data_IF_134963655538
#
_entry.id   IF_134963655538
#
_cell.length_a   1.000
_cell.length_b   1.000
_cell.length_c   1.000
_cell.angle_alpha   90.00
_cell.angle_beta   90.00
_cell.angle_gamma   90.00
#
_symmetry.space_group_name_H-M   'P 1'
#
loop_
_entity.id
_entity.type
_entity.pdbx_description
1 polymer ?
#
# COMPACT_ATOMS: atom_id res chain seq x y z
N UNK A 1 -14.51 13.19 15.86
CA UNK A 1 -14.25 11.85 15.90
C UNK A 1 -12.74 11.97 14.99
N UNK A 2 -12.06 11.63 15.67
CA UNK A 2 -10.58 11.65 14.58
C UNK A 2 -10.78 10.07 14.20
N UNK A 3 -11.10 9.92 12.52
CA UNK A 3 -10.66 8.30 11.83
C UNK A 3 -9.23 8.31 12.19
N UNK A 4 -9.07 6.99 12.33
CA UNK A 4 -7.98 6.40 12.79
C UNK A 4 -7.25 5.93 11.27
N UNK A 5 -6.24 6.89 10.60
CA UNK A 5 -6.01 6.65 8.84
C UNK A 5 -4.94 5.62 8.58
N UNK A 6 -4.93 4.40 9.10
CA UNK A 6 -4.03 3.48 8.81
C UNK A 6 -2.89 3.25 7.41
N UNK A 7 -2.12 3.73 7.51
CA UNK A 7 -1.22 3.78 6.37
C UNK A 7 -0.24 2.88 5.89
N UNK A 8 -0.89 2.00 5.16
CA UNK A 8 0.00 0.83 4.58
C UNK A 8 1.33 1.39 3.39
N UNK A 9 2.36 0.48 3.69
CA UNK A 9 3.39 0.37 2.37
C UNK A 9 3.57 -0.54 1.64
N UNK A 10 4.03 -0.12 0.32
CA UNK A 10 4.32 -1.56 -0.70
C UNK A 10 5.50 -0.76 -1.22
N UNK A 11 6.22 -2.01 -1.46
CA UNK A 11 7.60 -1.98 -1.72
C UNK A 11 7.78 -1.87 -3.08
N UNK A 12 7.27 -2.89 -4.05
CA UNK A 12 6.93 -2.82 -5.75
C UNK A 12 5.24 -3.08 -6.09
N UNK A 13 4.86 -3.21 -7.18
CA UNK A 13 3.81 -3.56 -8.01
C UNK A 13 4.09 -4.38 -9.16
N UNK A 14 3.21 -5.06 -9.35
CA UNK A 14 3.23 -6.47 -10.46
C UNK A 14 1.62 -5.93 -11.04
N UNK A 15 1.83 -5.57 -12.72
CA UNK A 15 0.68 -5.63 -13.38
C UNK A 15 0.76 -6.29 -14.86
N UNK A 16 -0.51 -6.78 -14.49
CA UNK A 16 -0.70 -7.56 -16.30
C UNK A 16 -1.97 -7.93 -16.56
N UNK A 17 -1.30 -7.57 -17.80
CA UNK A 17 -3.00 -7.52 -18.85
C UNK A 17 -3.61 -9.51 -18.79
N UNK A 18 -4.75 -9.17 -18.66
CA UNK A 18 -5.69 -10.59 -19.02
C UNK A 18 -6.39 -10.39 -20.11
N UNK A 19 -5.83 -11.77 -20.94
CA UNK A 19 -6.61 -11.46 -22.74
C UNK A 19 -5.61 -11.46 -23.49
N UNK A 20 -6.00 -11.97 -24.42
CA UNK A 20 -5.26 -12.43 -26.00
C UNK A 20 -4.79 -11.21 -26.34
N UNK A 21 -3.61 -10.78 -26.10
CA UNK A 21 -2.85 -9.62 -26.82
C UNK A 21 -2.93 -10.10 -28.46
N UNK A 22 -3.88 -8.87 -28.94
CA UNK A 22 -4.24 -9.14 -30.43
C UNK A 22 -2.49 -9.02 -30.95
N UNK A 23 -2.68 -10.17 -32.40
CA UNK A 23 -1.94 -10.24 -32.79
C UNK A 23 -0.85 -8.75 -33.42
N UNK A 24 0.23 -9.00 -33.53
CA UNK A 24 1.09 -7.71 -34.10
C UNK A 24 0.84 -7.67 -35.39
N UNK A 25 -0.05 -5.88 -35.13
CA UNK A 25 -0.20 -5.62 -36.58
C UNK A 25 1.32 -5.05 -36.91
N UNK A 26 1.80 -5.22 -38.41
CA UNK A 26 2.96 -5.34 -38.94
C UNK A 26 3.38 -3.90 -38.79
N UNK A 27 3.08 -2.95 -38.68
CA UNK A 27 3.25 -1.62 -38.89
C UNK A 27 3.63 -0.69 -38.00
N UNK A 28 3.51 -0.90 -36.45
CA UNK A 28 3.95 0.01 -35.53
C UNK A 28 4.30 -0.72 -34.27
N UNK A 29 5.46 -0.10 -33.95
CA UNK A 29 6.64 -0.24 -32.74
C UNK A 29 5.72 0.62 -31.71
N UNK A 30 4.81 0.00 -30.84
CA UNK A 30 3.86 0.92 -30.07
C UNK A 30 4.32 0.27 -28.72
N UNK A 31 4.82 1.22 -27.54
CA UNK A 31 4.88 0.65 -25.75
C UNK A 31 3.58 1.51 -25.72
N UNK A 32 3.53 0.36 -24.24
CA UNK A 32 2.53 0.78 -23.18
C UNK A 32 2.94 0.99 -22.16
N UNK A 33 2.65 2.15 -21.42
CA UNK A 33 3.14 2.50 -19.74
C UNK A 33 1.90 2.48 -18.99
N UNK A 34 1.95 2.47 -17.75
CA UNK A 34 0.16 2.42 -16.73
C UNK A 34 1.20 3.74 -15.97
N UNK A 35 0.34 4.36 -15.39
CA UNK A 35 0.23 5.42 -14.41
C UNK A 35 -0.59 5.40 -13.27
N UNK A 36 -0.46 4.89 -12.12
CA UNK A 36 -1.14 4.76 -11.08
C UNK A 36 -1.43 6.19 -10.28
N UNK A 37 -2.38 6.27 -9.83
CA UNK A 37 -2.88 7.42 -9.24
C UNK A 37 -3.57 6.66 -7.39
N UNK A 38 -2.88 7.53 -6.47
CA UNK A 38 -3.75 7.23 -5.51
C UNK A 38 -4.75 8.55 -5.03
N UNK A 39 -5.79 8.61 -4.81
CA UNK A 39 -6.64 9.32 -4.18
C UNK A 39 -6.61 10.70 -5.33
N UNK A 40 -6.20 10.46 -6.23
CA UNK A 40 -6.38 11.31 -7.72
C UNK A 40 -5.23 11.85 -7.58
N UNK A 41 -3.80 11.79 -6.95
CA UNK A 41 -2.69 12.11 -7.24
C UNK A 41 -1.99 10.68 -7.75
N UNK A 42 -1.15 11.10 -8.98
CA UNK A 42 -0.34 10.32 -9.48
C UNK A 42 1.22 10.16 -8.83
N UNK A 43 1.23 8.88 -8.51
CA UNK A 43 2.00 8.14 -7.43
C UNK A 43 3.60 7.38 -8.10
N UNK A 44 3.03 6.97 -9.35
CA UNK A 44 4.12 5.93 -10.04
C UNK A 44 3.86 6.06 -11.49
N UNK A 45 4.91 6.42 -12.21
CA UNK A 45 4.93 6.09 -13.70
C UNK A 45 5.77 5.03 -14.07
N UNK A 46 5.50 3.84 -14.77
CA UNK A 46 5.90 2.71 -15.07
C UNK A 46 7.49 2.97 -16.34
N UNK A 47 7.78 1.92 -16.30
CA UNK A 47 8.86 2.14 -17.46
C UNK A 47 7.91 1.84 -19.21
N UNK A 48 8.23 1.78 -19.59
CA UNK A 48 7.61 1.70 -21.09
C UNK A 48 7.82 -0.02 -21.75
N UNK A 49 6.88 -0.52 -21.63
CA UNK A 49 6.68 -2.28 -22.22
C UNK A 49 6.47 -2.56 -23.78
N UNK A 50 6.52 -3.05 -24.46
CA UNK A 50 6.24 -3.83 -25.95
C UNK A 50 4.45 -4.16 -25.54
N UNK A 51 4.09 -4.17 -26.67
CA UNK A 51 2.50 -4.45 -26.85
C UNK A 51 2.37 -6.31 -26.50
N UNK A 52 3.56 -6.65 -27.08
CA UNK A 52 3.61 -8.05 -27.09
C UNK A 52 3.53 -8.71 -25.56
N UNK A 53 4.10 -8.16 -24.88
CA UNK A 53 3.94 -8.50 -23.36
C UNK A 53 3.59 -7.18 -22.23
N UNK A 54 2.41 -7.29 -22.06
CA UNK A 54 1.88 -6.13 -21.22
C UNK A 54 2.41 -6.61 -19.70
N UNK A 55 3.40 -6.98 -18.93
CA UNK A 55 3.65 -7.10 -17.92
C UNK A 55 4.60 -5.99 -17.22
N UNK A 56 4.36 -5.29 -16.08
CA UNK A 56 5.23 -4.75 -15.58
C UNK A 56 5.43 -5.24 -14.06
N UNK A 57 6.82 -4.86 -14.09
CA UNK A 57 7.49 -4.72 -12.28
C UNK A 57 7.86 -3.66 -11.85
N UNK A 58 7.65 -2.78 -11.12
CA UNK A 58 8.18 -1.56 -10.21
C UNK A 58 8.37 -1.75 -9.39
N UNK A 59 9.94 -1.28 -9.00
CA UNK A 59 10.51 -2.20 -7.40
C UNK A 59 10.33 -0.49 -6.94
N UNK A 60 9.13 0.38 -7.09
CA UNK A 60 9.41 1.68 -6.33
C UNK A 60 8.40 1.69 -5.00
N UNK A 61 9.16 2.28 -4.00
CA UNK A 61 8.15 1.95 -2.70
C UNK A 61 6.85 3.02 -2.98
N UNK A 62 6.01 2.83 -2.11
CA UNK A 62 4.50 4.00 -2.19
C UNK A 62 3.84 3.62 -1.07
N UNK A 63 3.30 4.15 -0.54
CA UNK A 63 1.84 4.39 0.84
C UNK A 63 0.59 4.45 0.13
N UNK A 64 -0.30 3.89 1.12
CA UNK A 64 -2.00 4.02 0.56
C UNK A 64 -2.81 3.79 2.04
N UNK A 65 -3.95 3.77 2.19
CA UNK A 65 -4.71 3.42 3.10
C UNK A 65 -5.95 2.61 2.29
N UNK A 66 -6.26 1.78 3.22
CA UNK A 66 -7.38 0.35 3.01
C UNK A 66 -8.31 1.75 2.25
N UNK A 67 -9.18 2.90 2.76
CA UNK A 67 -9.88 3.65 2.25
C UNK A 67 -9.50 4.04 0.99
N UNK A 68 -8.31 4.58 0.57
CA UNK A 68 -7.75 5.21 -0.58
C UNK A 68 -8.47 4.85 -2.07
N UNK A 69 -8.60 5.30 -2.95
CA UNK A 69 -8.70 5.29 -4.29
C UNK A 69 -7.55 5.01 -4.72
N UNK A 70 -7.43 3.30 -5.46
CA UNK A 70 -6.81 3.19 -6.40
C UNK A 70 -6.90 2.86 -7.84
N UNK A 71 -6.34 4.33 -9.07
CA UNK A 71 -6.71 4.05 -10.01
C UNK A 71 -5.39 3.81 -10.99
N UNK A 72 -5.45 2.89 -11.99
CA UNK A 72 -4.13 2.40 -12.99
C UNK A 72 -5.02 2.49 -14.74
N UNK A 73 -3.91 3.86 -14.87
CA UNK A 73 -4.32 4.07 -16.35
C UNK A 73 -3.78 3.55 -17.47
N UNK A 74 -3.69 2.31 -18.64
CA UNK A 74 -2.77 2.50 -19.47
C UNK A 74 -2.34 2.94 -20.40
N UNK A 75 -1.47 4.32 -20.92
CA UNK A 75 -1.24 4.49 -21.92
C UNK A 75 -0.46 4.06 -22.86
N UNK A 76 -1.36 4.44 -24.35
CA UNK A 76 -0.41 3.76 -24.91
C UNK A 76 0.91 5.22 -26.13
N UNK A 77 2.08 4.72 -26.36
CA UNK A 77 2.89 5.90 -27.26
C UNK A 77 3.49 4.85 -28.60
N UNK A 78 3.45 5.69 -29.02
CA UNK A 78 4.74 5.44 -30.30
C UNK A 78 5.97 5.57 -30.18
N UNK A 79 6.51 4.65 -30.33
CA UNK A 79 7.98 4.70 -30.40
C UNK A 79 8.92 5.60 -31.71
N UNK A 80 8.22 5.71 -32.85
CA UNK A 80 8.28 6.38 -33.76
C UNK A 80 8.91 7.64 -33.99
N UNK A 81 7.27 8.44 -33.18
CA UNK A 81 6.98 9.55 -33.23
C UNK A 81 6.79 9.93 -31.59
N UNK A 82 7.55 10.69 -30.97
CA UNK A 82 7.86 10.85 -29.57
C UNK A 82 7.10 11.90 -28.96
N UNK A 83 7.11 12.76 -30.07
CA UNK A 83 6.19 14.19 -29.98
C UNK A 83 4.76 14.14 -29.66
N UNK A 84 4.28 12.81 -30.74
CA UNK A 84 2.69 12.28 -29.85
C UNK A 84 2.54 12.13 -28.45
N UNK A 85 1.29 12.64 -28.21
CA UNK A 85 0.60 12.62 -26.80
C UNK A 85 0.49 11.20 -26.33
N UNK A 86 0.37 10.95 -25.40
CA UNK A 86 0.62 9.53 -25.07
C UNK A 86 -1.29 9.32 -24.78
N UNK A 87 -1.84 8.13 -25.72
CA UNK A 87 -3.34 7.72 -25.43
C UNK A 87 -4.00 7.11 -24.43
N UNK A 88 -4.83 7.22 -23.81
CA UNK A 88 -5.39 6.65 -22.44
C UNK A 88 -6.19 5.52 -23.81
N UNK A 89 -5.55 3.77 -23.03
CA UNK A 89 -6.14 2.55 -23.41
C UNK A 89 -7.21 2.31 -22.40
N UNK A 90 -6.87 2.36 -21.59
CA UNK A 90 -7.43 1.60 -20.43
C UNK A 90 -7.60 2.64 -19.08
N UNK A 91 -8.32 2.44 -18.33
CA UNK A 91 -8.30 2.80 -16.74
C UNK A 91 -9.25 1.83 -16.06
N UNK A 92 -8.28 1.62 -14.80
CA UNK A 92 -9.27 0.44 -14.03
C UNK A 92 -8.71 1.27 -12.47
N UNK A 93 -10.14 1.24 -11.61
CA UNK A 93 -10.20 1.55 -10.26
C UNK A 93 -10.57 0.60 -9.08
N UNK A 94 -10.17 0.43 -8.19
CA UNK A 94 -10.37 -0.58 -6.65
C UNK A 94 -9.64 0.04 -5.46
N UNK A 95 -10.70 -0.68 -3.98
CA UNK A 95 -10.08 0.44 -3.26
C UNK A 95 -8.75 -0.29 -2.61
N UNK A 96 -8.25 0.87 -2.01
CA UNK A 96 -6.89 0.12 -1.20
C UNK A 96 -6.84 -1.12 -0.58
N UNK A 97 -8.00 -1.57 0.63
CA UNK A 97 -7.89 -2.62 0.74
C UNK A 97 -8.39 -4.08 -0.30
N UNK A 98 -8.85 -3.67 -1.28
CA UNK A 98 -8.29 -4.86 -2.22
C UNK A 98 -7.34 -5.52 -2.64
N UNK A 99 -6.64 -4.60 -2.19
CA UNK A 99 -4.66 -4.95 -2.51
C UNK A 99 -4.30 -5.20 -1.78
N UNK A 100 -4.81 -5.78 -0.46
CA UNK A 100 -4.11 -5.97 0.67
C UNK A 100 -3.84 -7.66 1.00
N UNK A 101 -4.41 -8.42 0.16
CA UNK A 101 -4.44 -10.07 0.32
C UNK A 101 -4.28 -11.20 -0.48
N UNK A 102 -4.62 -10.52 -1.67
CA UNK A 102 -4.02 -11.20 -3.24
C UNK A 102 -4.10 -10.55 -4.21
N UNK A 103 -3.52 -10.90 -5.57
CA UNK A 103 -3.29 -10.61 -7.06
C UNK A 103 -4.94 -9.99 -7.22
N UNK A 104 -5.34 -9.14 -7.35
CA UNK A 104 -6.30 -8.40 -7.06
C UNK A 104 -6.46 -7.93 -9.28
N UNK A 105 -7.77 -8.80 -9.55
CA UNK A 105 -8.34 -8.78 -10.34
C UNK A 105 -9.31 -7.38 -10.74
N UNK A 106 -8.82 -6.58 -11.71
CA UNK A 106 -9.42 -4.99 -12.03
C UNK A 106 -10.11 -5.61 -13.40
N UNK A 107 -11.40 -5.28 -13.37
CA UNK A 107 -11.90 -4.84 -14.89
C UNK A 107 -12.16 -3.29 -15.24
N UNK A 108 -11.67 -3.18 -16.66
CA UNK A 108 -11.41 -1.84 -16.96
C UNK A 108 -13.06 -1.45 -17.21
N UNK A 109 -13.10 0.00 -16.74
CA UNK A 109 -14.46 0.94 -16.93
C UNK A 109 -15.15 0.62 -18.22
N UNK A 110 -14.83 -0.12 -18.89
CA UNK A 110 -15.90 -0.41 -20.42
C UNK A 110 -16.21 -1.68 -20.21
N UNK A 111 -15.63 -2.55 -19.69
CA UNK A 111 -15.84 -3.81 -18.96
C UNK A 111 -14.71 -5.16 -20.55
N UNK A 112 -13.94 -3.66 -21.33
CA UNK A 112 -13.46 -4.89 -22.03
C UNK A 112 -11.85 -5.43 -21.99
N UNK A 113 -11.55 -5.14 -21.13
CA UNK A 113 -10.35 -5.36 -20.36
C UNK A 113 -9.98 -5.95 -18.99
N UNK A 114 -8.93 -6.37 -18.55
CA UNK A 114 -8.93 -6.73 -17.22
C UNK A 114 -7.79 -7.16 -16.94
N UNK A 115 -6.81 -6.29 -15.87
CA UNK A 115 -5.85 -6.64 -15.07
C UNK A 115 -5.35 -7.08 -14.30
N UNK A 116 -4.85 -8.27 -13.47
CA UNK A 116 -4.13 -8.71 -12.29
C UNK A 116 -2.92 -7.44 -11.90
N UNK A 117 -3.01 -7.23 -10.78
CA UNK A 117 -2.51 -6.35 -9.97
C UNK A 117 -1.90 -7.03 -8.81
N UNK A 118 -0.60 -7.16 -8.42
CA UNK A 118 -0.38 -7.34 -6.74
C UNK A 118 0.87 -6.50 -6.86
N UNK A 119 0.44 -5.52 -5.38
CA UNK A 119 1.51 -5.23 -4.50
C UNK A 119 2.57 -5.91 -3.51
N UNK A 120 3.25 -5.94 -3.21
CA UNK A 120 4.11 -6.62 -1.92
C UNK A 120 4.09 -5.74 -0.92
N UNK A 121 3.52 -6.36 -0.24
CA UNK A 121 3.33 -5.36 0.96
C UNK A 121 4.46 -5.31 1.97
N UNK A 122 5.06 -3.88 2.58
CA UNK A 122 6.35 -3.67 3.20
C UNK A 122 5.12 -4.14 5.08
N UNK A 123 4.92 -5.34 5.57
CA UNK A 123 4.75 -5.45 7.49
C UNK A 123 6.09 -4.44 7.59
N UNK A 124 5.87 -3.90 8.53
CA UNK A 124 6.74 -3.24 9.56
C UNK A 124 7.44 -4.51 10.06
N UNK A 125 8.86 -4.23 10.67
CA UNK A 125 9.30 -5.70 11.54
C UNK A 125 9.00 -5.48 12.70
N UNK A 126 8.69 -6.93 13.32
CA UNK A 126 8.83 -6.95 15.11
C UNK A 126 9.15 -6.19 15.62
N UNK A 127 10.31 -5.81 15.46
CA UNK A 127 11.33 -5.09 16.32
C UNK A 127 10.79 -3.13 16.44
N UNK A 128 10.53 -2.74 15.26
CA UNK A 128 9.78 -1.20 14.64
C UNK A 128 8.58 -1.40 15.35
N UNK A 129 7.99 -2.50 15.15
CA UNK A 129 6.71 -2.33 15.83
C UNK A 129 6.65 -2.37 17.41
N UNK A 130 7.48 -3.24 17.83
CA UNK A 130 7.85 -3.24 18.94
C UNK A 130 8.30 -2.01 20.11
N UNK A 131 9.17 -1.65 19.41
CA UNK A 131 9.63 -0.41 19.75
C UNK A 131 9.09 1.47 19.60
N UNK A 132 7.93 1.35 18.64
CA UNK A 132 7.32 1.96 18.81
C UNK A 132 6.13 1.83 19.73
N UNK A 133 6.04 0.55 20.18
CA UNK A 133 4.65 0.58 21.17
C UNK A 133 5.58 1.09 22.17
N UNK A 134 6.62 0.36 22.62
CA UNK A 134 8.01 0.61 23.72
C UNK A 134 7.59 2.38 24.24
N UNK A 135 7.90 2.90 23.43
CA UNK A 135 8.29 4.53 23.22
C UNK A 135 6.56 5.03 23.85
N UNK A 136 5.66 4.33 22.86
CA UNK A 136 4.49 5.14 23.49
C UNK A 136 3.86 4.98 24.81
N UNK A 137 4.69 3.79 25.11
CA UNK A 137 4.14 3.13 26.74
C UNK A 137 5.15 4.17 27.65
N UNK A 138 6.33 4.50 27.51
CA UNK A 138 7.21 5.35 28.12
C UNK A 138 6.66 6.81 28.37
N UNK A 139 6.03 7.38 26.92
CA UNK A 139 5.18 8.84 27.07
C UNK A 139 4.23 8.52 27.61
N UNK A 140 2.91 7.42 27.35
CA UNK A 140 1.82 7.67 28.21
C UNK A 140 2.50 7.54 29.74
N UNK A 141 3.39 6.97 30.63
CA UNK A 141 3.52 6.79 31.85
C UNK A 141 3.99 8.34 32.70
N UNK A 142 4.45 9.33 31.39
CA UNK A 142 5.47 10.53 31.28
C UNK A 142 4.00 11.72 31.86
N UNK A 143 3.10 11.35 30.99
CA UNK A 143 1.63 12.08 31.18
C UNK A 143 0.89 12.32 32.18
N UNK A 144 0.70 11.11 33.03
CA UNK A 144 -0.68 11.48 34.08
C UNK A 144 0.06 11.09 35.51
N UNK A 145 0.37 12.05 35.81
CA UNK A 145 0.49 12.71 37.39
C UNK A 145 -1.15 12.68 38.03
N UNK A 146 -0.90 11.60 39.02
CA UNK A 146 -2.23 10.94 39.50
C UNK A 146 -3.25 10.09 38.60
N UNK A 147 -2.76 9.00 38.82
CA UNK A 147 -4.04 8.08 38.18
C UNK A 147 -2.55 6.73 37.66
N UNK A 148 -1.98 6.61 38.50
CA UNK A 148 -0.89 5.98 37.65
C UNK A 148 -1.06 4.80 37.95
N UNK A 149 -1.48 4.37 39.30
CA UNK A 149 -1.18 2.47 39.25
C UNK A 149 -2.30 1.63 38.17
N UNK A 150 -3.39 2.49 37.90
CA UNK A 150 -4.78 2.13 36.96
C UNK A 150 -3.79 1.72 35.80
N UNK A 151 -3.79 2.94 35.05
CA UNK A 151 -3.00 2.95 33.49
C UNK A 151 -1.55 2.13 33.33
N UNK A 152 -0.78 2.24 34.49
CA UNK A 152 0.61 1.05 34.41
C UNK A 152 -0.33 -0.53 34.18
N UNK A 153 -1.33 -0.86 35.14
CA UNK A 153 -2.04 -1.79 34.65
C UNK A 153 -2.40 -2.08 33.42
N UNK A 154 -2.95 -1.62 32.90
CA UNK A 154 -3.60 -1.62 31.38
C UNK A 154 -2.78 -1.38 30.38
N UNK A 155 -1.63 -0.27 30.49
CA UNK A 155 -0.01 -0.52 29.89
C UNK A 155 0.37 -1.68 29.76
N UNK A 156 0.49 -2.54 31.13
CA UNK A 156 1.41 -3.52 31.27
C UNK A 156 0.26 -4.71 30.50
N UNK A 157 -0.48 -5.13 30.60
CA UNK A 157 -1.53 -5.63 30.09
C UNK A 157 -1.54 -5.99 28.74
N UNK A 158 -1.86 -4.79 28.10
CA UNK A 158 -1.98 -4.82 26.86
C UNK A 158 -0.26 -5.23 26.00
N UNK A 159 0.50 -4.52 26.93
CA UNK A 159 2.27 -4.73 26.53
C UNK A 159 2.20 -6.83 26.33
N UNK A 160 1.60 -7.06 27.59
CA UNK A 160 2.02 -8.38 27.55
C UNK A 160 1.00 -9.35 26.72
N UNK A 161 0.06 -8.89 26.30
CA UNK A 161 -0.70 -8.98 25.84
C UNK A 161 -0.56 -9.06 23.87
N UNK A 162 0.13 -7.92 23.60
CA UNK A 162 0.26 -7.90 22.51
C UNK A 162 1.81 -9.38 22.00
N UNK A 163 2.99 -8.92 23.38
CA UNK A 163 3.88 -9.60 22.98
C UNK A 163 3.48 -11.28 23.22
N UNK A 164 2.45 -11.38 24.19
CA UNK A 164 1.61 -13.20 23.56
C UNK A 164 1.19 -13.51 21.94
N UNK A 165 0.41 -12.59 21.83
CA UNK A 165 -0.01 -12.41 20.36
C UNK A 165 0.69 -11.95 18.90
N UNK A 166 1.46 -11.58 19.28
CA UNK A 166 2.72 -11.38 18.08
C UNK A 166 3.08 -12.37 17.67
N UNK A 167 3.67 -13.01 17.72
CA UNK A 167 4.37 -14.29 17.76
C UNK A 167 3.47 -15.20 17.17
N UNK A 168 2.24 -15.51 17.51
CA UNK A 168 1.12 -15.86 17.12
C UNK A 168 0.76 -15.55 15.63
N UNK A 169 0.52 -14.25 15.40
CA UNK A 169 0.03 -13.43 13.90
C UNK A 169 1.05 -13.87 13.00
N UNK A 170 2.77 -13.63 13.49
CA UNK A 170 3.66 -13.92 12.77
C UNK A 170 3.88 -15.39 12.32
N UNK A 171 3.38 -16.51 12.96
CA UNK A 171 3.39 -17.79 12.62
C UNK A 171 1.98 -18.35 11.76
N UNK A 172 1.21 -16.90 11.84
CA UNK A 172 -0.34 -17.41 11.03
C UNK A 172 0.24 -16.68 9.27
N UNK A 173 0.63 -15.47 9.61
CA UNK A 173 1.09 -14.71 8.64
C UNK A 173 1.49 -15.17 7.32
N UNK A 174 2.39 -16.03 8.05
CA UNK A 174 3.35 -16.82 7.07
C UNK A 174 2.76 -18.14 6.28
N UNK A 175 1.55 -18.36 6.93
CA UNK A 175 0.75 -19.45 6.51
C UNK A 175 -0.44 -19.17 5.54
N UNK A 176 -1.59 -17.69 5.84
CA UNK A 176 -2.56 -17.66 5.48
C UNK A 176 -2.37 -15.83 5.15
N UNK A 177 -2.66 -15.66 3.51
CA UNK A 177 -2.40 -14.37 3.29
C UNK A 177 -3.51 -13.57 4.16
N UNK A 178 -4.72 -14.13 4.44
CA UNK A 178 -5.84 -13.02 5.30
C UNK A 178 -5.34 -12.59 6.24
N UNK A 179 -4.63 -13.16 7.36
CA UNK A 179 -4.12 -13.15 8.60
C UNK A 179 -2.76 -12.03 8.34
N UNK A 180 -2.24 -11.93 7.43
CA UNK A 180 -1.02 -11.43 6.87
C UNK A 180 -1.33 -9.74 6.45
N UNK A 181 -2.56 -9.64 5.73
CA UNK A 181 -3.31 -8.44 5.48
C UNK A 181 -3.80 -7.99 7.15
N UNK A 182 -4.43 -8.77 8.04
CA UNK A 182 -4.95 -7.87 8.98
C UNK A 182 -3.78 -7.65 9.47
N UNK A 183 -2.82 -8.06 9.96
CA UNK A 183 -1.66 -8.00 10.40
C UNK A 183 -1.18 -6.76 10.30
N UNK A 184 -1.08 -6.60 9.16
CA UNK A 184 -0.14 -5.32 8.13
C UNK A 184 -1.14 -4.33 8.71
N UNK A 185 -2.42 -4.55 8.57
CA UNK A 185 -3.72 -3.13 8.78
C UNK A 185 -3.60 -2.88 10.23
N UNK A 186 -3.21 -4.14 11.63
CA UNK A 186 -3.17 -3.33 13.22
C UNK A 186 -1.94 -3.07 13.62
N UNK A 187 -0.71 -3.38 12.61
CA UNK A 187 0.78 -2.63 13.09
C UNK A 187 0.95 -1.10 12.68
N UNK A 188 0.05 -1.30 11.46
CA UNK A 188 0.26 0.47 11.11
C UNK A 188 -0.80 0.91 11.85
N UNK A 189 -2.29 0.58 12.16
CA UNK A 189 -3.30 1.18 13.44
C UNK A 189 -2.58 1.90 14.59
N UNK A 190 -1.72 0.90 14.59
CA UNK A 190 -1.44 1.12 16.39
C UNK A 190 -0.23 2.59 15.90
N UNK A 191 0.53 2.82 15.53
CA UNK A 191 1.34 3.77 14.70
C UNK A 191 0.30 5.53 14.20
N UNK A 192 -0.88 5.29 13.78
CA UNK A 192 -1.34 6.50 13.89
C UNK A 192 -2.12 6.63 15.56
N UNK A 193 -2.16 6.03 16.46
CA UNK A 193 -3.01 6.29 17.43
C UNK A 193 -1.59 6.91 18.45
N UNK A 194 -0.57 6.94 18.11
CA UNK A 194 1.01 7.86 18.71
C UNK A 194 0.47 9.41 18.10
N UNK A 195 0.19 10.29 18.56
CA UNK A 195 0.11 12.16 18.69
C UNK A 195 1.66 11.99 18.26
N UNK A 196 2.02 12.16 16.87
CA UNK A 196 3.67 12.98 16.33
C UNK A 196 3.61 13.91 16.85
N UNK A 197 3.51 14.42 18.78
CA UNK A 197 4.18 15.59 18.85
C UNK A 197 5.56 16.23 18.24
N UNK A 198 5.20 17.15 16.90
CA UNK A 198 5.49 17.89 16.46
C UNK A 198 6.31 19.31 17.55
N UNK A 199 7.65 19.26 18.24
CA UNK A 199 8.50 20.32 18.59
C UNK A 199 8.23 21.73 17.56
N UNK A 200 7.46 22.53 18.09
CA UNK A 200 7.78 23.58 17.50
C UNK A 200 8.00 24.67 18.66
N UNK A 201 9.54 24.96 18.29
CA UNK A 201 9.90 25.70 19.30
C UNK A 201 10.56 27.45 18.68
N UNK A 202 10.33 28.79 18.60
CA UNK A 202 10.62 29.57 17.96
C UNK A 202 12.03 29.90 18.72
N UNK A 203 12.93 31.10 17.87
CA UNK A 203 14.44 31.48 18.37
C UNK A 203 14.02 32.33 19.68
N UNK A 204 15.14 32.76 20.54
CA UNK A 204 15.19 33.50 21.41
C UNK A 204 16.83 34.11 20.56
#
# INVERSE_FOLDING_TARGET
>A
MSQITTRISASSIDVRALGDSPEPSKTQKLTHMFVLNIDGSKVLESAKVPRESLEWKELEKFHFTPSSTIEIAIYRKSRALGWRKPVLVGEYTGRGMDFIDATQELVEKSGDSRLAIKFDLVAESHEAFMKAVDEEMRQLAKVKGAGAQTATSLVATIGTALEAIVPVLDKLTGAHPIVNGAWIVLSFAYKVRAPRESYSYYPV
#
